data_IF_850485252588
#
_entry.id   IF_850485252588
#
_cell.length_a   1.000
_cell.length_b   1.000
_cell.length_c   1.000
_cell.angle_alpha   90.00
_cell.angle_beta   90.00
_cell.angle_gamma   90.00
#
_symmetry.space_group_name_H-M   'P 1'
#
loop_
_entity.id
_entity.type
_entity.pdbx_description
1 polymer ?
#
# COMPACT_ATOMS: atom_id res chain seq x y z
N UNK A 1 -27.58 12.77 -2.89
CA UNK A 1 -26.12 13.46 -2.05
C UNK A 1 -25.22 13.50 -2.05
N UNK A 2 -24.23 13.96 -3.21
CA UNK A 2 -22.70 12.92 -3.18
C UNK A 2 -21.82 13.87 -1.90
N UNK A 3 -21.83 13.55 -0.99
CA UNK A 3 -20.84 13.81 0.53
C UNK A 3 -19.22 13.46 -0.62
N UNK A 4 -18.53 14.68 -0.58
CA UNK A 4 -17.64 14.92 -1.12
C UNK A 4 -16.72 14.22 -0.07
N UNK A 5 -15.60 13.23 -0.53
CA UNK A 5 -14.66 12.94 0.44
C UNK A 5 -13.57 13.98 0.96
N UNK A 6 -13.18 14.12 2.05
CA UNK A 6 -12.43 14.36 3.14
C UNK A 6 -11.12 14.53 3.94
N UNK A 7 -10.10 14.37 4.00
CA UNK A 7 -9.58 14.17 4.97
C UNK A 7 -9.67 14.57 6.37
N UNK A 8 -9.04 13.59 7.20
CA UNK A 8 -9.40 13.13 8.61
C UNK A 8 -7.81 13.19 9.51
N UNK A 9 -7.88 13.56 10.54
CA UNK A 9 -6.46 13.57 11.37
C UNK A 9 -6.84 12.72 12.72
N UNK A 10 -6.27 11.58 12.40
CA UNK A 10 -6.29 10.28 13.68
C UNK A 10 -5.79 10.55 14.58
N UNK A 11 -6.65 9.84 15.52
CA UNK A 11 -6.21 9.68 17.22
C UNK A 11 -5.52 8.21 17.38
N UNK A 12 -5.34 8.16 18.67
CA UNK A 12 -4.06 6.89 18.89
C UNK A 12 -4.67 5.45 17.99
N UNK A 13 -2.82 4.58 17.74
CA UNK A 13 -3.51 3.60 16.68
C UNK A 13 -4.09 2.34 17.65
N UNK A 14 -4.21 0.93 17.22
CA UNK A 14 -5.22 0.33 18.06
C UNK A 14 -4.42 -1.14 16.87
N UNK A 15 -4.01 -2.62 17.55
CA UNK A 15 -2.90 -3.35 17.06
C UNK A 15 -3.87 -4.59 16.60
N UNK A 16 -3.58 -5.25 15.40
CA UNK A 16 -4.81 -6.00 14.57
C UNK A 16 -3.87 -7.14 14.05
N UNK A 17 -2.81 -7.46 14.27
CA UNK A 17 -2.43 -8.40 13.66
C UNK A 17 -1.19 -9.93 14.90
N UNK A 18 -1.16 -10.99 14.46
CA UNK A 18 -0.41 -11.92 14.96
C UNK A 18 0.14 -12.88 14.02
N UNK A 19 1.53 -12.43 14.49
CA UNK A 19 2.30 -13.18 13.66
C UNK A 19 3.06 -14.62 13.94
N UNK A 20 2.97 -15.73 12.81
CA UNK A 20 3.53 -17.01 12.88
C UNK A 20 4.94 -16.88 12.67
N UNK A 21 5.55 -18.54 13.10
CA UNK A 21 6.93 -17.89 13.79
C UNK A 21 7.84 -19.01 12.53
N UNK A 22 7.35 -19.57 11.77
CA UNK A 22 8.09 -21.05 10.82
C UNK A 22 8.47 -21.26 9.83
N UNK A 23 8.35 -19.98 8.79
CA UNK A 23 8.89 -19.90 7.26
C UNK A 23 10.45 -18.86 7.33
N UNK A 24 11.06 -19.66 6.58
CA UNK A 24 12.39 -19.02 5.99
C UNK A 24 11.58 -17.87 5.71
N UNK A 25 12.25 -16.61 5.74
CA UNK A 25 12.15 -15.02 5.61
C UNK A 25 13.36 -13.94 5.07
N UNK A 26 13.01 -13.23 4.44
CA UNK A 26 13.92 -12.07 4.11
C UNK A 26 14.30 -11.52 4.97
N UNK A 27 15.50 -10.87 5.00
CA UNK A 27 16.17 -9.69 5.53
C UNK A 27 15.20 -8.58 5.79
N UNK A 28 14.90 -7.39 7.08
CA UNK A 28 14.11 -6.53 7.09
C UNK A 28 15.69 -5.38 6.45
N UNK A 29 15.25 -4.78 4.95
CA UNK A 29 16.44 -4.04 4.59
C UNK A 29 15.80 -2.27 5.13
N UNK A 30 14.16 -1.72 5.20
CA UNK A 30 14.39 -0.87 5.45
C UNK A 30 14.51 -0.10 6.78
N UNK A 31 14.63 -1.16 8.16
CA UNK A 31 15.24 -0.24 9.13
C UNK A 31 13.95 0.91 9.66
N UNK A 32 13.19 0.44 9.32
CA UNK A 32 12.30 1.81 9.47
C UNK A 32 12.30 3.25 9.22
N UNK A 33 13.26 3.29 8.03
CA UNK A 33 13.28 4.65 7.24
C UNK A 33 12.34 4.47 6.22
N UNK A 34 11.45 4.81 6.28
CA UNK A 34 9.92 4.98 4.81
C UNK A 34 10.20 5.76 4.35
N UNK A 35 11.37 6.31 3.46
CA UNK A 35 11.80 7.52 3.01
C UNK A 35 12.65 6.82 1.45
N UNK A 36 11.94 7.19 0.10
CA UNK A 36 12.61 7.04 -0.83
C UNK A 36 13.00 8.18 -1.57
N UNK A 37 13.88 7.91 -2.41
CA UNK A 37 14.44 9.19 -3.29
C UNK A 37 14.06 9.30 -4.24
N UNK A 38 13.31 8.50 -5.09
CA UNK A 38 12.53 8.27 -6.44
C UNK A 38 11.35 7.11 -5.88
N UNK A 39 10.73 7.86 -6.73
CA UNK A 39 9.58 6.45 -7.56
C UNK A 39 10.08 5.18 -7.56
N UNK A 40 9.06 3.94 -7.12
CA UNK A 40 9.68 2.61 -7.51
C UNK A 40 10.71 2.41 -7.07
N UNK A 41 11.46 2.86 -5.41
CA UNK A 41 12.40 2.84 -5.14
C UNK A 41 12.08 1.63 -3.70
N UNK A 42 11.35 1.85 -3.06
CA UNK A 42 10.38 1.43 -1.73
C UNK A 42 8.93 1.05 -2.22
N UNK A 43 8.40 0.30 -2.19
CA UNK A 43 6.72 -0.54 -1.90
C UNK A 43 6.75 -0.98 -0.67
N UNK A 44 5.23 -0.61 0.05
CA UNK A 44 5.22 -1.40 1.18
C UNK A 44 3.96 -1.99 0.83
N UNK A 45 3.60 -2.94 1.76
CA UNK A 45 1.85 -3.62 1.66
C UNK A 45 1.63 -3.92 2.67
N UNK A 46 0.54 -3.93 3.17
CA UNK A 46 -0.55 -4.30 4.31
C UNK A 46 -1.93 -4.58 3.56
N UNK A 47 -2.70 -5.15 4.66
CA UNK A 47 -4.06 -5.44 4.69
C UNK A 47 -4.71 -5.56 5.55
N UNK A 48 -5.66 -5.38 5.52
CA UNK A 48 -7.07 -4.59 6.95
C UNK A 48 -8.26 -5.97 6.78
N UNK A 49 -8.80 -5.64 7.63
CA UNK A 49 -10.27 -6.23 7.40
C UNK A 49 -11.26 -4.91 7.77
N UNK A 50 -12.23 -5.01 7.07
CA UNK A 50 -13.70 -4.36 7.27
C UNK A 50 -14.78 -4.88 7.57
N UNK A 51 -15.63 -4.81 8.61
CA UNK A 51 -17.04 -5.33 8.86
C UNK A 51 -18.08 -4.79 7.97
N UNK A 52 -18.73 -6.01 7.63
CA UNK A 52 -20.08 -5.53 6.67
C UNK A 52 -21.32 -6.92 7.85
N UNK A 53 -22.38 -6.46 7.06
CA UNK A 53 -23.56 -7.43 7.81
C UNK A 53 -23.49 -8.84 7.58
N UNK A 54 -22.70 -9.01 6.52
CA UNK A 54 -22.46 -10.78 6.25
C UNK A 54 -20.76 -11.15 6.58
N UNK A 55 -19.88 -10.35 7.62
CA UNK A 55 -19.35 -10.65 8.30
C UNK A 55 -18.00 -9.89 8.02
N UNK A 56 -17.07 -10.19 7.55
CA UNK A 56 -15.81 -9.51 7.33
C UNK A 56 -15.23 -9.33 5.85
N UNK A 57 -14.86 -8.46 5.28
CA UNK A 57 -13.84 -8.51 3.73
C UNK A 57 -12.33 -7.79 4.26
N UNK A 58 -11.10 -8.42 3.30
CA UNK A 58 -10.47 -8.14 3.30
C UNK A 58 -9.80 -7.08 2.36
N UNK A 59 -8.85 -5.88 2.46
CA UNK A 59 -8.23 -4.78 1.93
C UNK A 59 -6.91 -4.73 1.74
N UNK A 60 -6.67 -5.15 0.38
CA UNK A 60 -4.77 -4.69 0.38
C UNK A 60 -4.17 -3.44 0.04
N UNK A 61 -3.74 -3.30 0.04
CA UNK A 61 -2.58 -2.30 -0.43
C UNK A 61 -1.36 -2.26 -0.73
N UNK A 62 -0.84 -1.61 -1.90
CA UNK A 62 0.71 -1.54 -2.39
C UNK A 62 0.94 -0.27 -2.32
N UNK A 63 1.71 0.60 -1.61
CA UNK A 63 1.69 1.71 -2.00
C UNK A 63 3.60 2.36 -2.20
N UNK A 64 3.78 2.93 -3.04
CA UNK A 64 5.22 3.52 -3.21
C UNK A 64 5.10 4.64 -2.15
N UNK A 65 6.51 4.75 -1.63
CA UNK A 65 7.02 5.31 0.02
C UNK A 65 7.25 7.02 -0.59
N UNK A 66 7.60 7.09 -1.98
CA UNK A 66 8.17 8.12 -2.51
C UNK A 66 7.55 9.03 -2.43
N UNK A 67 5.93 9.23 -3.15
CA UNK A 67 4.98 9.98 -3.02
C UNK A 67 3.78 9.48 -2.15
N UNK A 68 3.97 8.45 -1.73
CA UNK A 68 3.00 7.86 -0.73
C UNK A 68 1.40 7.13 -1.88
N UNK A 69 1.84 7.33 -2.80
CA UNK A 69 1.33 6.80 -4.03
C UNK A 69 0.49 5.39 -4.13
N UNK A 70 -0.89 5.19 -3.96
CA UNK A 70 -1.31 3.54 -3.58
C UNK A 70 -1.19 3.32 -5.35
N UNK A 71 -0.38 2.57 -5.63
CA UNK A 71 0.25 1.50 -7.12
C UNK A 71 -0.44 0.04 -7.39
N UNK A 72 -1.30 -0.35 -6.24
CA UNK A 72 -1.99 -1.47 -5.86
C UNK A 72 -3.09 -1.63 -4.73
N UNK A 73 -4.21 -2.58 -5.00
CA UNK A 73 -5.10 -2.88 -3.98
C UNK A 73 -5.77 -3.70 -4.16
N UNK A 74 -6.85 -4.20 -3.50
CA UNK A 74 -7.89 -5.20 -3.92
C UNK A 74 -8.64 -5.58 -2.51
N UNK A 75 -10.31 -5.70 -2.82
CA UNK A 75 -10.74 -6.17 -1.66
C UNK A 75 -11.40 -7.50 -2.29
N UNK A 76 -10.97 -8.44 -1.28
CA UNK A 76 -11.49 -10.16 -1.05
C UNK A 76 -12.62 -10.40 0.20
N UNK A 77 -13.04 -11.43 -0.32
CA UNK A 77 -14.02 -12.20 1.02
C UNK A 77 -13.01 -12.98 1.52
N UNK A 78 -12.21 -13.83 0.99
CA UNK A 78 -11.35 -14.42 1.62
C UNK A 78 -9.88 -14.20 1.98
N UNK A 79 -9.19 -14.27 3.33
CA UNK A 79 -8.14 -13.83 3.24
C UNK A 79 -6.74 -14.65 2.42
N UNK A 80 -7.12 -15.65 1.69
CA UNK A 80 -5.85 -16.60 1.16
C UNK A 80 -4.87 -15.28 0.33
N UNK A 81 -3.79 -15.94 0.54
CA UNK A 81 -2.54 -15.21 -0.27
C UNK A 81 -2.66 -14.93 -2.11
N UNK A 82 -3.35 -15.57 -2.66
CA UNK A 82 -4.17 -14.98 -3.85
C UNK A 82 -4.36 -13.55 -4.00
N UNK A 83 -5.42 -12.67 -2.74
CA UNK A 83 -5.93 -11.56 -2.93
C UNK A 83 -4.50 -10.05 -2.91
N UNK A 84 -3.74 -10.67 -1.66
CA UNK A 84 -2.47 -9.75 -1.98
C UNK A 84 -1.58 -9.72 -3.35
N UNK A 85 -1.62 -10.96 -3.73
CA UNK A 85 -0.74 -11.09 -4.93
C UNK A 85 -1.36 -10.74 -5.97
N UNK A 86 -3.01 -10.69 -5.98
CA UNK A 86 -3.81 -9.82 -7.36
C UNK A 86 -3.66 -7.92 -7.28
N UNK A 87 -3.39 -7.59 -5.67
CA UNK A 87 -2.57 -5.83 -5.93
C UNK A 87 -1.45 -6.11 -5.80
N UNK A 88 -0.45 -6.60 -5.86
CA UNK A 88 0.91 -6.52 -6.45
C UNK A 88 0.75 -6.78 -7.85
N UNK A 89 0.04 -7.86 -8.42
CA UNK A 89 -0.32 -7.66 -10.01
C UNK A 89 -0.30 -6.29 -10.61
N UNK A 90 -1.83 -5.86 -9.99
CA UNK A 90 -2.21 -4.66 -10.49
C UNK A 90 -0.76 -3.59 -10.07
N UNK A 91 0.12 -3.35 -9.11
CA UNK A 91 0.83 -2.75 -9.03
C UNK A 91 1.97 -2.87 -10.38
N UNK A 92 2.24 -4.30 -10.35
CA UNK A 92 3.50 -4.64 -11.71
C UNK A 92 2.89 -4.35 -12.28
N UNK A 93 1.98 -4.19 -12.97
CA UNK A 93 1.22 -4.33 -14.41
C UNK A 93 1.30 -2.36 -15.12
N UNK A 94 0.76 -1.63 -13.69
CA UNK A 94 0.69 -0.22 -13.88
C UNK A 94 2.06 0.56 -13.97
N UNK A 95 3.04 -0.37 -13.19
CA UNK A 95 4.30 0.70 -12.91
C UNK A 95 5.30 -0.20 -13.97
N UNK A 96 5.42 -1.77 -14.50
CA UNK A 96 6.47 -2.12 -15.21
C UNK A 96 7.86 -2.16 -14.42
N UNK A 97 7.80 -2.19 -13.08
CA UNK A 97 9.58 -2.29 -12.59
C UNK A 97 10.58 -2.92 -13.37
N UNK A 98 10.49 -3.99 -13.64
CA UNK A 98 11.42 -4.57 -14.63
C UNK A 98 12.56 -3.95 -15.04
N UNK A 99 12.32 -2.83 -15.63
CA UNK A 99 12.99 -1.93 -16.44
C UNK A 99 13.71 -0.72 -15.86
N UNK A 100 13.69 -0.69 -14.51
CA UNK A 100 14.80 0.65 -13.80
C UNK A 100 15.30 -0.79 -12.69
N UNK A 101 15.03 -1.75 -12.26
CA UNK A 101 16.04 -2.21 -11.08
C UNK A 101 15.93 -1.41 -9.44
N UNK A 102 16.37 -2.47 -8.73
CA UNK A 102 16.50 -1.99 -7.41
C UNK A 102 15.42 -1.29 -6.59
N UNK A 103 14.15 -2.32 -7.26
CA UNK A 103 12.63 -1.59 -6.10
C UNK A 103 12.62 -2.88 -5.37
N UNK A 104 12.96 -2.39 -3.88
CA UNK A 104 12.50 -3.15 -2.92
C UNK A 104 11.19 -3.20 -2.54
N UNK A 105 9.99 -4.29 -2.47
CA UNK A 105 8.94 -4.53 -1.52
C UNK A 105 8.81 -5.27 -0.46
N UNK A 106 8.65 -4.04 0.59
CA UNK A 106 8.09 -4.88 2.03
C UNK A 106 7.41 -4.69 2.47
N UNK A 107 6.49 -5.68 3.24
CA UNK A 107 5.66 -6.71 3.52
C UNK A 107 5.97 -7.13 5.49
N UNK A 108 5.00 -7.25 6.20
CA UNK A 108 4.65 -7.87 7.67
C UNK A 108 4.98 -9.08 6.94
N UNK A 109 5.41 -9.79 7.92
CA UNK A 109 5.59 -11.51 8.05
C UNK A 109 4.36 -12.12 7.98
N UNK A 110 3.11 -11.18 7.52
CA UNK A 110 1.63 -12.42 7.32
C UNK A 110 2.17 -13.35 6.56
N UNK A 111 1.21 -14.82 6.78
CA UNK A 111 1.83 -15.92 6.22
C UNK A 111 0.87 -15.48 4.66
N UNK A 112 0.45 -15.09 4.16
CA UNK A 112 -0.08 -14.57 3.09
C UNK A 112 1.49 -14.10 1.91
N UNK A 113 2.08 -13.12 2.77
CA UNK A 113 3.40 -12.17 1.81
C UNK A 113 4.53 -13.24 1.97
N UNK A 114 4.11 -14.47 3.02
CA UNK A 114 5.24 -15.56 3.05
C UNK A 114 5.10 -16.96 2.20
N UNK A 115 3.88 -16.48 1.77
CA UNK A 115 3.34 -17.65 0.45
C UNK A 115 4.51 -17.73 -1.04
N UNK A 116 5.12 -19.43 -0.93
CA UNK A 116 5.81 -19.89 -2.44
C UNK A 116 5.98 -18.33 -3.50
N UNK A 117 4.19 -18.89 -3.56
CA UNK A 117 3.60 -17.67 -4.99
C UNK A 117 3.93 -16.40 -5.00
N UNK A 118 3.93 -15.55 -3.85
CA UNK A 118 4.18 -14.45 -3.72
C UNK A 118 5.55 -14.20 -3.77
N UNK A 119 6.55 -14.97 -3.44
CA UNK A 119 7.51 -14.77 -3.19
C UNK A 119 8.70 -14.84 -4.62
N UNK A 120 7.83 -16.01 -5.07
CA UNK A 120 8.68 -16.70 -6.65
C UNK A 120 7.80 -15.19 -7.35
N UNK A 121 6.91 -14.71 -7.47
CA UNK A 121 6.60 -13.73 -8.24
C UNK A 121 7.35 -12.35 -8.21
N UNK A 122 7.56 -11.85 -7.08
CA UNK A 122 8.57 -10.92 -7.17
C UNK A 122 10.37 -11.05 -7.26
N UNK A 123 10.08 -12.17 -7.45
CA UNK A 123 11.93 -12.61 -8.05
C UNK A 123 11.25 -12.22 -9.61
N UNK A 124 10.54 -12.62 -10.24
CA UNK A 124 9.86 -13.07 -12.14
C UNK A 124 9.63 -11.53 -12.09
N UNK A 125 10.04 -10.48 -10.88
CA UNK A 125 9.83 -9.17 -11.39
C UNK A 125 10.74 -8.51 -11.39
N UNK A 126 11.28 -9.04 -11.04
CA UNK A 126 13.14 -8.27 -10.32
C UNK A 126 12.66 -7.41 -9.58
N UNK A 127 12.18 -8.04 -7.95
CA UNK A 127 11.80 -6.81 -6.88
C UNK A 127 12.06 -7.47 -6.19
N UNK A 128 12.99 -6.88 -5.27
CA UNK A 128 13.77 -7.63 -3.94
C UNK A 128 12.77 -7.57 -2.75
N UNK A 129 12.38 -8.44 -2.64
CA UNK A 129 11.91 -8.53 -1.10
C UNK A 129 12.40 -8.30 -0.27
N UNK A 130 11.79 -7.57 0.94
CA UNK A 130 12.23 -6.95 1.93
C UNK A 130 10.98 -7.29 3.37
N UNK A 131 10.95 -7.91 4.52
CA UNK A 131 10.00 -8.13 5.53
C UNK A 131 10.90 -7.76 6.80
N UNK A 132 9.72 -7.06 7.60
CA UNK A 132 10.02 -6.72 9.00
C UNK A 132 11.05 -7.93 10.02
N UNK A 133 11.59 -7.38 11.01
CA UNK A 133 12.26 -8.39 12.01
C UNK A 133 11.45 -9.09 13.03
N UNK A 134 11.39 -9.80 13.17
CA UNK A 134 10.55 -10.81 14.65
C UNK A 134 10.40 -10.06 15.46
N UNK A 135 8.89 -9.57 16.09
CA UNK A 135 8.68 -9.25 17.26
C UNK A 135 8.64 -7.71 17.13
N UNK A 136 8.87 -7.39 15.71
CA UNK A 136 8.82 -5.72 16.33
C UNK A 136 7.81 -4.73 15.54
N UNK A 137 6.69 -4.10 16.03
CA UNK A 137 5.30 -3.67 15.69
C UNK A 137 5.57 -2.37 14.29
N UNK A 138 6.49 -1.80 14.53
CA UNK A 138 7.45 -0.92 13.81
C UNK A 138 7.44 -1.11 12.43
N UNK A 139 7.69 -2.34 12.15
CA UNK A 139 8.62 -2.14 10.50
C UNK A 139 7.55 -2.83 9.41
N UNK A 140 6.14 -2.74 9.87
CA UNK A 140 5.21 -2.14 8.50
C UNK A 140 4.42 -0.46 8.92
N UNK A 141 4.94 0.23 9.68
CA UNK A 141 4.54 1.56 10.44
C UNK A 141 3.78 2.23 9.11
N UNK A 142 4.58 2.43 7.80
CA UNK A 142 3.92 3.31 6.86
C UNK A 142 2.34 2.81 6.28
N UNK A 143 2.67 1.18 6.05
CA UNK A 143 1.61 0.67 5.22
C UNK A 143 0.61 0.52 6.19
N UNK A 144 0.49 0.39 7.89
CA UNK A 144 -0.52 0.69 8.58
C UNK A 144 -1.33 2.34 8.75
N UNK A 145 -0.28 3.38 8.64
CA UNK A 145 -0.52 4.32 8.79
C UNK A 145 -1.46 4.78 7.39
N UNK A 146 -1.63 3.95 6.29
CA UNK A 146 -2.12 4.30 5.10
C UNK A 146 -3.65 3.13 5.62
N UNK A 147 -3.48 2.34 6.16
CA UNK A 147 -4.91 0.91 6.54
C UNK A 147 -5.81 1.97 7.39
N UNK A 148 -5.17 2.38 8.45
CA UNK A 148 -5.56 3.89 9.26
C UNK A 148 -6.35 5.01 8.71
N UNK A 149 -5.81 5.65 7.80
CA UNK A 149 -6.55 6.80 7.02
C UNK A 149 -7.81 6.08 6.25
N UNK A 150 -7.62 5.09 5.75
CA UNK A 150 -8.46 4.00 4.56
C UNK A 150 -10.08 4.02 5.78
N UNK A 151 -9.46 3.29 6.72
CA UNK A 151 -10.40 2.92 7.55
C UNK A 151 -11.24 4.31 8.55
N UNK A 152 -10.60 4.99 8.54
CA UNK A 152 -11.21 6.26 9.44
C UNK A 152 -11.85 7.05 8.51
N UNK A 153 -11.16 7.72 7.09
CA UNK A 153 -12.49 8.23 6.23
C UNK A 153 -13.10 7.49 5.21
N UNK A 154 -13.02 6.88 5.57
CA UNK A 154 -13.73 5.67 4.21
C UNK A 154 -14.85 4.63 5.34
N UNK A 155 -14.75 3.77 6.32
CA UNK A 155 -15.00 2.99 6.76
C UNK A 155 -15.71 3.31 7.84
N UNK A 156 -15.45 4.18 9.07
CA UNK A 156 -15.75 4.34 9.99
C UNK A 156 -16.90 5.91 9.51
N UNK A 157 -16.64 6.34 8.17
CA UNK A 157 -17.41 7.47 8.62
C UNK A 157 -18.58 7.12 7.59
N UNK A 158 -18.27 6.50 6.46
CA UNK A 158 -19.19 6.13 5.40
C UNK A 158 -20.23 5.02 5.94
N UNK A 159 -19.56 3.87 6.86
CA UNK A 159 -20.09 2.68 7.35
C UNK A 159 -21.80 3.21 8.07
N UNK A 160 -22.34 1.44 8.24
CA UNK A 160 -22.20 0.35 8.27
C UNK A 160 -22.47 0.03 6.99
N UNK A 161 -21.46 -1.17 6.43
CA UNK A 161 -21.17 -1.52 5.47
C UNK A 161 -22.46 -2.80 5.02
N UNK A 162 -23.37 -2.68 3.93
CA UNK A 162 -23.45 -3.87 3.41
C UNK A 162 -23.44 -5.22 2.75
N UNK A 163 -22.11 -4.69 1.93
CA UNK A 163 -21.93 -5.73 1.25
C UNK A 163 -20.25 -5.65 0.92
N UNK A 164 -19.85 -6.50 0.10
CA UNK A 164 -18.76 -6.98 -0.60
C UNK A 164 -18.23 -5.11 -1.37
N UNK A 165 -19.63 -5.29 -2.88
CA UNK A 165 -19.62 -4.57 -3.54
C UNK A 165 -19.56 -3.08 -3.20
N UNK A 166 -20.36 -2.75 -1.97
CA UNK A 166 -20.37 -1.79 -1.15
C UNK A 166 -18.91 -0.83 -0.81
N UNK A 167 -18.10 -1.80 -0.31
CA UNK A 167 -16.69 -1.78 -0.19
C UNK A 167 -15.76 -1.46 -0.96
N UNK A 168 -15.88 -2.38 -1.75
CA UNK A 168 -15.01 -2.53 -2.81
C UNK A 168 -15.00 -1.05 -3.99
N UNK A 169 -16.58 -0.62 -4.11
CA UNK A 169 -16.72 0.31 -4.92
C UNK A 169 -16.17 1.69 -4.20
N UNK A 170 -16.38 1.66 -2.99
CA UNK A 170 -15.55 2.92 -2.05
C UNK A 170 -14.25 2.80 -2.14
N UNK A 171 -13.80 1.68 -1.65
CA UNK A 171 -12.43 1.18 -1.68
C UNK A 171 -11.86 1.73 -3.22
N UNK A 172 -12.23 1.78 -4.50
CA UNK A 172 -12.02 1.90 -5.66
C UNK A 172 -11.63 3.74 -5.41
N UNK A 173 -12.84 4.14 -5.66
CA UNK A 173 -13.49 5.81 -5.43
C UNK A 173 -12.08 6.83 -4.05
N UNK A 174 -12.08 5.60 -3.74
CA UNK A 174 -11.21 6.61 -2.22
C UNK A 174 -9.84 6.35 -2.91
N UNK A 175 -9.41 5.07 -3.53
CA UNK A 175 -7.83 5.31 -3.95
C UNK A 175 -7.76 6.30 -5.33
N UNK A 176 -8.92 6.40 -5.73
CA UNK A 176 -8.92 7.21 -6.94
C UNK A 176 -9.06 9.06 -6.02
N UNK A 177 -9.26 9.52 -5.07
CA UNK A 177 -9.47 10.57 -4.65
C UNK A 177 -8.08 10.51 -3.73
N UNK A 178 -7.40 9.61 -2.81
CA UNK A 178 -6.15 9.30 -2.42
C UNK A 178 -5.26 10.11 -3.21
N UNK A 179 -5.00 9.28 -4.43
CA UNK A 179 -3.45 9.79 -5.31
C UNK A 179 -3.91 10.88 -6.00
N UNK A 180 -5.38 11.17 -6.43
CA UNK A 180 -5.02 12.32 -7.38
C UNK A 180 -6.03 13.62 -6.91
N UNK A 181 -6.24 14.02 -5.56
CA UNK A 181 -6.69 14.74 -5.28
C UNK A 181 -6.72 15.42 -3.99
N UNK A 182 -6.17 14.29 -2.77
CA UNK A 182 -5.46 14.45 -1.07
C UNK A 182 -4.33 14.89 -1.34
N UNK A 183 -4.78 16.28 -0.32
CA UNK A 183 -3.47 16.97 -0.33
C UNK A 183 -2.71 16.15 0.76
N UNK A 184 -1.12 16.12 0.66
CA UNK A 184 -0.49 15.55 1.98
C UNK A 184 0.73 16.20 2.19
N UNK A 185 0.75 17.28 3.54
CA UNK A 185 1.80 17.58 4.07
C UNK A 185 3.07 17.47 3.84
N UNK A 186 3.38 15.89 4.21
CA UNK A 186 4.87 15.39 3.98
C UNK A 186 5.17 15.46 2.65
N UNK A 187 4.64 16.11 1.45
CA UNK A 187 5.11 15.59 0.25
C UNK A 187 4.78 17.16 -0.25
N UNK A 188 4.55 18.40 0.58
CA UNK A 188 4.48 19.79 -0.18
C UNK A 188 2.96 20.24 -0.28
N UNK A 189 2.00 19.70 0.45
CA UNK A 189 0.53 19.64 0.75
C UNK A 189 0.21 19.91 -0.94
N UNK A 190 0.48 19.11 -1.75
CA UNK A 190 -0.18 18.22 -2.89
C UNK A 190 -0.78 16.85 -3.08
N UNK A 191 -0.71 16.38 -4.35
CA UNK A 191 -1.55 15.28 -4.11
C UNK A 191 -0.51 14.41 -4.44
N UNK A 192 -0.08 13.00 -4.13
CA UNK A 192 0.25 11.88 -4.43
C UNK A 192 0.73 12.02 -6.47
N UNK A 193 0.01 12.09 -7.32
CA UNK A 193 0.35 12.08 -8.42
C UNK A 193 0.58 13.10 -8.58
N UNK A 194 0.24 14.13 -8.40
CA UNK A 194 1.10 15.56 -8.60
C UNK A 194 2.56 15.79 -7.98
N UNK A 195 3.06 15.09 -7.16
CA UNK A 195 4.21 15.19 -6.50
C UNK A 195 5.30 13.98 -7.16
N UNK A 196 4.53 13.07 -8.13
CA UNK A 196 5.24 11.97 -8.75
C UNK A 196 5.13 12.62 -10.34
N UNK A 197 4.75 13.22 -10.73
CA UNK A 197 4.83 14.09 -11.86
C UNK A 197 5.64 15.13 -12.25
N UNK A 198 5.94 15.77 -10.83
CA UNK A 198 6.68 16.82 -10.74
C UNK A 198 8.43 16.23 -10.67
N UNK A 199 8.27 14.97 -9.98
CA UNK A 199 9.55 14.00 -10.20
C UNK A 199 10.20 13.91 -11.64
N UNK A 200 9.23 12.81 -12.54
CA UNK A 200 9.58 12.75 -13.71
C UNK A 200 9.36 13.98 -14.72
N UNK A 201 9.06 15.53 -14.31
CA UNK A 201 9.42 16.87 -15.40
C UNK A 201 10.39 17.34 -14.61
N UNK A 202 11.32 17.22 -13.92
CA UNK A 202 12.44 17.71 -13.31
C UNK A 202 13.51 16.45 -13.87
N UNK A 203 13.19 15.01 -13.79
CA UNK A 203 14.40 14.41 -14.76
C UNK A 203 14.32 14.47 -16.19
N UNK A 204 13.17 15.21 -17.19
CA UNK A 204 13.32 14.89 -18.59
C UNK A 204 14.17 16.52 -18.83
N UNK A 205 13.74 17.58 -17.90
CA UNK A 205 14.71 18.79 -17.80
C UNK A 205 15.92 18.86 -18.09
N UNK A 206 16.67 18.23 -17.24
CA UNK A 206 17.88 17.54 -16.98
C UNK A 206 18.67 17.14 -18.70
N UNK A 207 17.87 16.93 -19.08
CA UNK A 207 18.92 16.36 -20.54
C UNK A 207 19.96 17.41 -21.18
N UNK A 208 19.77 18.97 -21.31
CA UNK A 208 20.34 19.73 -21.89
C UNK A 208 21.46 20.68 -21.18
N UNK A 209 21.93 19.99 -20.04
CA UNK A 209 23.14 20.31 -19.60
C UNK A 209 24.44 19.54 -19.54
N UNK A 210 24.89 19.18 -20.30
CA UNK A 210 26.56 19.08 -20.37
C UNK A 210 27.04 18.94 -21.99
#
# INVERSE_FOLDING_TARGET
MSRYMQGVIRGKPVKTTVSDKAAPCPLDQVNRQFHASAPNRLWVSDFTYVSTWNGFVYVAFVVDVFARYIVGWRVSRTAHASFVLDALEQAIHDRRPVHRGGLIHHSDRGSQYLSIRYTERLAEAGIEPSVGSVGDSYDNAFAETINGLYKAEVIHRCGPWKSFEAVEFATLKWVFWFNNKRLLGPIGNIPPAEAEACYYATLDEQPLAA
#
